data_IF_970135783415
#
_entry.id   IF_970135783415
#
_cell.length_a   1.000
_cell.length_b   1.000
_cell.length_c   1.000
_cell.angle_alpha   90.00
_cell.angle_beta   90.00
_cell.angle_gamma   90.00
#
_symmetry.space_group_name_H-M   'P 1'
#
loop_
_entity.id
_entity.type
_entity.pdbx_description
1 polymer ?
#
# COMPACT_ATOMS: atom_id res chain seq x y z
N UNK A 1 8.51 15.76 4.54
CA UNK A 1 6.91 15.66 4.13
C UNK A 1 6.08 14.88 4.34
N UNK A 2 4.96 14.69 5.08
CA UNK A 2 4.29 13.62 5.37
C UNK A 2 3.63 13.50 4.61
N UNK A 3 3.77 11.92 4.47
CA UNK A 3 2.32 11.14 3.74
C UNK A 3 1.14 10.61 4.55
N UNK A 4 -0.04 10.46 4.05
CA UNK A 4 -1.28 9.50 4.65
C UNK A 4 -1.58 9.22 3.71
N UNK A 5 -2.21 7.69 3.94
CA UNK A 5 -2.99 7.03 3.57
C UNK A 5 -4.31 7.20 4.13
N UNK A 6 -5.44 7.40 3.44
CA UNK A 6 -7.01 6.78 4.34
C UNK A 6 -7.63 6.65 3.54
N UNK A 7 -8.78 5.35 4.40
CA UNK A 7 -9.45 4.35 3.71
C UNK A 7 -10.95 5.18 4.36
N UNK A 8 -12.14 5.39 3.67
CA UNK A 8 -13.26 5.80 4.19
C UNK A 8 -13.02 6.76 5.00
N UNK A 9 -12.25 7.54 5.03
CA UNK A 9 -11.94 8.94 6.26
C UNK A 9 -11.32 8.40 7.60
N UNK A 10 -10.54 7.03 7.23
CA UNK A 10 -9.85 6.49 8.86
C UNK A 10 -8.37 6.67 8.09
N UNK A 11 -7.33 6.80 8.64
CA UNK A 11 -5.58 7.03 8.12
C UNK A 11 -5.63 5.65 8.62
N UNK A 12 -5.20 5.21 7.72
CA UNK A 12 -4.72 3.13 7.33
C UNK A 12 -3.24 3.49 7.90
N UNK A 13 -2.03 4.66 7.20
CA UNK A 13 -0.95 5.14 7.05
C UNK A 13 -0.28 6.48 7.10
N UNK A 14 0.72 6.49 7.81
CA UNK A 14 1.39 8.14 7.90
C UNK A 14 2.64 7.49 7.99
N UNK A 15 3.65 8.68 7.21
CA UNK A 15 5.12 8.30 6.91
C UNK A 15 5.61 9.43 6.96
N UNK A 16 6.79 10.16 7.33
CA UNK A 16 7.89 11.03 6.48
C UNK A 16 8.98 10.65 5.47
N UNK A 17 8.84 8.97 5.98
CA UNK A 17 9.69 8.81 4.84
C UNK A 17 9.12 7.49 4.04
N UNK A 18 8.85 7.47 2.65
CA UNK A 18 8.07 6.57 1.61
C UNK A 18 9.09 6.87 0.19
N UNK A 19 8.70 5.85 -0.88
CA UNK A 19 9.29 5.95 -2.09
C UNK A 19 8.11 6.47 -2.96
N UNK A 20 8.57 6.75 -3.96
CA UNK A 20 7.78 7.29 -5.31
C UNK A 20 7.89 6.57 -6.48
N UNK A 21 7.18 5.45 -6.70
CA UNK A 21 7.22 5.20 -8.47
C UNK A 21 6.06 4.76 -9.17
N UNK A 22 6.02 5.02 -10.28
CA UNK A 22 5.23 5.49 -11.40
C UNK A 22 4.11 6.30 -10.38
N UNK A 23 3.93 7.44 -9.96
CA UNK A 23 3.06 7.88 -9.07
C UNK A 23 2.61 7.61 -7.86
N UNK A 24 2.72 6.42 -8.23
CA UNK A 24 2.47 5.46 -6.46
C UNK A 24 3.26 6.23 -5.40
N UNK A 25 2.92 6.82 -4.30
CA UNK A 25 3.24 6.41 -2.86
C UNK A 25 3.64 5.11 -2.34
N UNK A 26 4.82 4.56 -2.24
CA UNK A 26 5.33 3.51 -1.06
C UNK A 26 5.47 3.95 0.07
N UNK A 27 4.35 3.14 1.12
CA UNK A 27 4.57 3.41 2.65
C UNK A 27 4.97 2.45 3.12
N UNK A 28 6.51 2.41 4.24
CA UNK A 28 7.19 1.41 4.70
C UNK A 28 5.88 0.40 5.77
N UNK A 29 6.57 -1.06 5.99
CA UNK A 29 5.82 -1.70 6.54
C UNK A 29 5.68 -1.46 7.92
N UNK A 30 6.26 -0.59 8.51
CA UNK A 30 6.29 0.08 9.93
C UNK A 30 5.27 0.85 10.01
N UNK A 31 4.47 1.42 8.98
CA UNK A 31 4.27 2.80 8.73
C UNK A 31 2.32 3.24 8.86
N UNK A 32 2.38 1.51 8.44
CA UNK A 32 0.79 1.18 8.20
C UNK A 32 0.35 0.67 9.10
N UNK A 33 -0.68 0.92 9.81
CA UNK A 33 -2.00 0.50 10.81
C UNK A 33 -2.06 -1.53 10.53
N UNK A 34 -1.61 -1.78 10.39
CA UNK A 34 -1.54 -3.54 10.35
C UNK A 34 -2.65 -4.44 10.92
N UNK A 35 -3.46 -3.83 11.86
CA UNK A 35 -4.69 -4.21 12.63
C UNK A 35 -5.81 -4.31 11.39
N UNK A 36 -5.49 -3.05 10.53
CA UNK A 36 -6.62 -2.38 9.82
C UNK A 36 -6.11 -3.51 8.33
N UNK A 37 -5.38 -3.94 7.96
CA UNK A 37 -4.85 -4.87 6.67
C UNK A 37 -5.04 -6.59 7.27
N UNK A 38 -5.70 -6.92 5.98
CA UNK A 38 -5.46 -8.76 5.81
C UNK A 38 -5.25 -8.92 4.50
N UNK A 39 -4.78 -10.05 4.49
CA UNK A 39 -3.79 -10.46 3.47
C UNK A 39 -4.50 -11.24 2.57
N UNK A 40 -4.91 -10.97 1.30
CA UNK A 40 -5.70 -11.88 0.19
C UNK A 40 -4.79 -12.71 -0.57
N UNK A 41 -5.66 -13.65 -1.25
CA UNK A 41 -5.25 -14.78 -2.13
C UNK A 41 -4.53 -14.24 -3.36
N UNK A 42 -5.10 -12.67 -4.07
CA UNK A 42 -5.15 -12.32 -5.14
C UNK A 42 -3.90 -11.70 -4.78
N UNK A 43 -2.81 -12.53 -6.33
CA UNK A 43 -2.01 -11.66 -6.54
C UNK A 43 -2.19 -11.44 -8.56
N UNK A 44 -1.06 -10.36 -8.30
CA UNK A 44 -0.82 -10.27 -9.99
C UNK A 44 0.50 -10.29 -10.72
N UNK A 45 0.82 -10.26 -11.26
CA UNK A 45 2.42 -10.21 -12.10
C UNK A 45 2.22 -8.42 -13.17
N UNK A 46 3.88 -8.02 -12.15
CA UNK A 46 3.88 -7.19 -13.24
C UNK A 46 5.75 -7.17 -13.72
N UNK A 47 5.24 -7.45 -15.42
CA UNK A 47 6.75 -7.90 -16.04
C UNK A 47 8.21 -6.93 -15.42
N UNK A 48 7.94 -6.05 -14.74
CA UNK A 48 8.89 -4.88 -14.68
C UNK A 48 9.17 -5.23 -13.06
N UNK A 49 8.04 -5.18 -12.28
CA UNK A 49 8.45 -5.30 -10.78
C UNK A 49 8.26 -6.40 -10.32
N UNK A 50 7.43 -7.62 -10.70
CA UNK A 50 7.71 -8.85 -10.22
C UNK A 50 6.24 -9.59 -9.66
N UNK A 51 6.15 -10.11 -8.45
CA UNK A 51 4.47 -10.16 -7.72
C UNK A 51 4.42 -9.65 -7.22
N UNK A 52 2.76 -9.00 -7.63
CA UNK A 52 2.06 -7.91 -6.19
C UNK A 52 1.32 -9.25 -5.23
N UNK A 53 1.41 -8.56 -4.16
CA UNK A 53 0.24 -9.15 -3.24
C UNK A 53 -0.93 -8.62 -2.40
N UNK A 54 -1.75 -8.43 -2.16
CA UNK A 54 -3.10 -7.34 -1.94
C UNK A 54 -3.22 -7.75 -0.59
N UNK A 55 -4.19 -6.43 0.30
CA UNK A 55 -4.69 -6.56 0.60
C UNK A 55 -5.98 -5.96 1.02
N UNK A 56 -6.77 -6.37 2.00
CA UNK A 56 -7.97 -5.96 2.09
C UNK A 56 -7.93 -5.01 3.02
N UNK A 57 -8.66 -3.90 3.37
CA UNK A 57 -8.62 -2.88 4.63
C UNK A 57 -9.68 -2.58 5.16
N UNK A 58 -9.95 -3.12 6.54
CA UNK A 58 -10.54 -3.04 7.11
C UNK A 58 -10.80 -1.51 7.86
N UNK A 59 -12.04 -0.68 7.68
CA UNK A 59 -11.96 0.87 8.67
C UNK A 59 -13.22 0.76 9.68
N UNK A 60 -13.25 0.65 10.40
CA UNK A 60 -14.33 0.72 11.20
C UNK A 60 -15.74 -0.86 11.32
N UNK A 61 -16.78 -0.67 10.41
CA UNK A 61 -17.27 -2.22 10.09
C UNK A 61 -17.52 -2.63 8.83
N UNK A 62 -16.85 -1.24 7.92
CA UNK A 62 -16.36 -1.68 6.36
C UNK A 62 -15.16 -2.15 6.10
N UNK A 63 -15.24 -3.48 4.99
CA UNK A 63 -13.98 -4.21 4.43
C UNK A 63 -13.44 -2.84 2.98
N UNK A 64 -12.53 -2.84 2.86
CA UNK A 64 -12.61 -2.47 1.46
C UNK A 64 -11.47 -3.52 0.57
N UNK A 65 -11.90 -4.51 -0.19
CA UNK A 65 -11.27 -5.79 -0.71
C UNK A 65 -10.08 -5.53 -1.35
N UNK A 66 -8.98 -5.49 -1.70
CA UNK A 66 -8.18 -5.48 -2.41
C UNK A 66 -7.59 -3.80 -2.64
N UNK A 67 -7.48 -2.98 -1.70
CA UNK A 67 -7.45 -1.60 -1.36
C UNK A 67 -6.20 -1.08 -1.54
N UNK A 68 -5.43 -2.06 -1.06
CA UNK A 68 -3.50 -1.78 -1.00
C UNK A 68 -2.70 -2.89 -1.98
N UNK A 69 -1.80 -2.60 -2.66
CA UNK A 69 -1.13 -3.50 -2.94
C UNK A 69 0.21 -3.54 -1.89
N UNK A 70 1.42 -4.68 -2.61
CA UNK A 70 2.62 -4.44 -2.33
C UNK A 70 3.60 -5.69 -2.78
N UNK A 71 5.01 -5.51 -2.74
CA UNK A 71 5.63 -6.69 -3.51
C UNK A 71 6.77 -7.30 -2.66
N UNK A 72 6.06 -8.62 -2.18
CA UNK A 72 7.09 -9.01 -1.48
C UNK A 72 8.51 -9.97 -1.81
N UNK A 73 8.54 -9.65 -3.09
CA UNK A 73 9.86 -9.72 -3.41
C UNK A 73 10.15 -9.55 -4.98
N UNK A 74 10.23 -8.17 -5.13
CA UNK A 74 10.32 -7.35 -6.15
C UNK A 74 11.60 -7.38 -6.95
N UNK A 75 11.60 -7.09 -8.17
CA UNK A 75 13.09 -7.63 -9.02
C UNK A 75 13.77 -6.14 -8.33
N UNK A 76 15.33 -6.54 -8.82
CA UNK A 76 16.40 -5.96 -8.36
C UNK A 76 16.28 -4.53 -8.11
N UNK A 77 15.79 -3.70 -9.70
CA UNK A 77 15.87 -2.77 -9.69
C UNK A 77 14.81 -1.97 -9.04
N UNK A 78 13.29 -2.52 -8.05
CA UNK A 78 12.75 -1.98 -7.44
C UNK A 78 12.54 -2.68 -5.73
N UNK A 79 13.87 -3.03 -5.73
CA UNK A 79 14.12 -3.59 -4.03
C UNK A 79 14.10 -2.37 -2.97
N UNK A 80 13.92 -1.50 -3.63
CA UNK A 80 13.76 -0.11 -2.60
C UNK A 80 12.01 -0.04 -1.81
N UNK A 81 11.40 -0.90 -2.90
CA UNK A 81 10.02 -0.77 -2.27
C UNK A 81 9.41 -2.07 -1.84
N UNK A 82 10.14 -2.86 -1.72
CA UNK A 82 10.12 -4.14 -1.20
C UNK A 82 9.51 -4.37 0.22
N UNK A 83 8.41 -5.01 0.26
CA UNK A 83 7.27 -4.86 1.21
C UNK A 83 6.62 -3.46 1.93
N UNK A 84 6.88 -2.30 1.20
CA UNK A 84 5.95 -1.43 1.09
C UNK A 84 4.67 -1.49 0.33
N UNK A 85 3.86 -0.29 1.03
CA UNK A 85 2.64 -1.20 0.71
C UNK A 85 1.79 0.87 -0.16
N UNK A 86 1.39 0.25 -1.20
CA UNK A 86 0.82 1.40 -1.97
C UNK A 86 -1.14 1.42 -2.36
N UNK A 87 -1.53 1.83 -2.46
CA UNK A 87 -3.20 1.88 -1.88
C UNK A 87 -3.77 2.45 -3.64
N UNK A 88 -5.17 1.51 -3.92
CA UNK A 88 -5.98 1.94 -5.31
C UNK A 88 -6.66 3.31 -4.93
N UNK A 89 -6.06 3.80 -6.40
CA UNK A 89 -7.40 5.27 -6.23
C UNK A 89 -8.42 5.09 -6.66
N UNK A 90 -9.74 5.39 -5.65
CA UNK A 90 -11.01 5.01 -5.83
C UNK A 90 -11.34 4.37 -4.78
N UNK A 91 -9.98 3.64 -4.00
CA UNK A 91 -10.39 2.46 -2.66
C UNK A 91 -10.03 3.54 -1.77
N UNK A 92 -8.51 4.50 -1.27
CA UNK A 92 -7.99 5.14 -0.65
C UNK A 92 -7.82 6.24 -1.34
N UNK A 93 -7.77 7.59 -0.30
CA UNK A 93 -7.15 8.89 -0.47
C UNK A 93 -5.83 8.72 -0.15
N UNK A 94 -5.04 9.33 -1.03
CA UNK A 94 -3.41 9.40 -0.86
C UNK A 94 -2.65 10.78 -1.02
N UNK A 95 -2.08 11.24 0.04
CA UNK A 95 -1.94 12.51 -0.05
C UNK A 95 -0.09 12.26 0.67
N UNK A 96 0.21 13.85 -0.04
CA UNK A 96 1.92 14.21 0.64
C UNK A 96 1.77 15.71 0.19
N UNK A 97 2.49 16.58 1.89
CA UNK A 97 2.53 17.90 1.42
C UNK A 97 3.91 18.23 1.92
#
# INVERSE_FOLDING_TARGET
MPATATVNGHVVAETDTYEVVDGNIYFPPSSINKASFTSTPTQTYCPYKGQASYYTVTTGKTEVPDAAWYYPDPKPEYQKIKNFVAFYKGKADVQSS
#
